data_IF_278998505235
#
_entry.id   IF_278998505235
#
_cell.length_a   1.000
_cell.length_b   1.000
_cell.length_c   1.000
_cell.angle_alpha   90.00
_cell.angle_beta   90.00
_cell.angle_gamma   90.00
#
_symmetry.space_group_name_H-M   'P 1'
#
loop_
_entity.id
_entity.type
_entity.pdbx_description
1 polymer ?
#
# COMPACT_ATOMS: atom_id res chain seq x y z
N UNK A 1 -7.24 -3.00 4.99
CA UNK A 1 -7.34 -3.13 6.34
C UNK A 1 -8.49 -1.72 6.96
N UNK A 2 -9.26 -2.28 7.15
CA UNK A 2 -10.18 -1.25 8.06
C UNK A 2 -10.23 -0.34 9.03
N UNK A 3 -9.12 0.51 9.51
CA UNK A 3 -8.69 0.98 10.91
C UNK A 3 -8.70 0.19 11.90
N UNK A 4 -8.14 -0.72 12.12
CA UNK A 4 -7.92 -1.70 13.00
C UNK A 4 -7.03 -1.44 13.49
N UNK A 5 -6.02 -1.34 12.71
CA UNK A 5 -4.35 -0.75 12.68
C UNK A 5 -3.86 0.23 12.59
N UNK A 6 -2.76 1.26 13.50
CA UNK A 6 -3.03 2.62 13.40
C UNK A 6 -1.97 2.57 12.37
N UNK A 7 -0.94 1.66 12.09
CA UNK A 7 0.28 1.41 10.90
C UNK A 7 1.08 0.72 10.54
N UNK A 8 1.93 0.29 9.78
CA UNK A 8 2.33 -0.95 10.04
C UNK A 8 2.99 -1.78 10.73
N UNK A 9 3.73 -0.44 11.57
CA UNK A 9 4.44 -1.26 13.08
C UNK A 9 3.24 -1.85 13.50
N UNK A 10 2.41 -1.29 13.95
CA UNK A 10 1.24 -2.39 14.76
C UNK A 10 1.09 -3.33 14.17
N UNK A 11 0.69 -3.47 12.60
CA UNK A 11 -0.11 -4.29 11.80
C UNK A 11 0.57 -5.72 11.48
N UNK A 12 1.93 -5.69 12.26
CA UNK A 12 2.90 -6.63 11.46
C UNK A 12 2.71 -7.03 13.37
N UNK A 13 2.55 -6.54 14.34
CA UNK A 13 2.66 -6.89 15.18
C UNK A 13 1.59 -7.78 15.60
N UNK A 14 0.20 -7.60 15.05
CA UNK A 14 -0.90 -7.56 15.58
C UNK A 14 -1.80 -8.51 14.83
N UNK A 15 -1.26 -8.53 13.51
CA UNK A 15 -2.61 -9.09 12.11
C UNK A 15 -1.57 -10.28 12.26
N UNK A 16 -2.67 -11.62 12.01
CA UNK A 16 -2.85 -13.01 11.71
C UNK A 16 -1.67 -12.71 10.60
N UNK A 17 -1.02 -14.35 10.11
CA UNK A 17 -0.64 -14.58 8.86
C UNK A 17 -1.68 -14.10 7.68
N UNK A 18 -2.48 -14.39 7.99
CA UNK A 18 -3.65 -14.76 7.00
C UNK A 18 -4.20 -13.04 6.74
N UNK A 19 -4.22 -11.99 7.64
CA UNK A 19 -4.84 -10.62 7.09
C UNK A 19 -3.24 -10.23 6.69
N UNK A 20 -2.11 -10.38 6.89
CA UNK A 20 -0.63 -9.70 6.13
C UNK A 20 -1.20 -9.99 5.05
N UNK A 21 -1.28 -11.71 4.62
CA UNK A 21 -1.52 -12.12 3.10
C UNK A 21 -2.74 -11.47 2.65
N UNK A 22 -3.61 -11.25 3.11
CA UNK A 22 -4.88 -10.31 2.45
C UNK A 22 -4.22 -9.15 2.45
N UNK A 23 -3.95 -8.46 3.21
CA UNK A 23 -3.71 -7.00 2.96
C UNK A 23 -2.90 -7.31 1.47
N UNK A 24 -1.70 -7.68 1.02
CA UNK A 24 -0.56 -7.49 0.12
C UNK A 24 -1.61 -8.42 -1.24
N UNK A 25 -1.84 -9.49 -1.12
CA UNK A 25 -3.11 -9.84 -1.58
C UNK A 25 -4.27 -8.92 -2.52
N UNK A 26 -4.54 -8.05 -1.64
CA UNK A 26 -5.49 -6.53 -2.09
C UNK A 26 -4.70 -5.47 -2.65
N UNK A 27 -3.64 -5.29 -2.45
CA UNK A 27 -2.97 -4.37 -3.12
C UNK A 27 -2.75 -4.72 -4.52
N UNK A 28 -2.26 -5.87 -5.08
CA UNK A 28 -2.23 -6.66 -6.09
C UNK A 28 -3.41 -6.43 -7.06
N UNK A 29 -4.20 -6.97 -6.16
CA UNK A 29 -6.02 -7.09 -6.72
C UNK A 29 -6.70 -5.68 -7.81
N UNK A 30 -6.57 -4.52 -6.38
CA UNK A 30 -6.84 -3.38 -6.38
C UNK A 30 -6.13 -2.77 -7.88
N UNK A 31 -4.60 -3.22 -7.61
CA UNK A 31 -3.56 -2.28 -8.84
C UNK A 31 -3.87 -2.87 -10.22
N UNK A 32 -4.68 -4.06 -10.39
CA UNK A 32 -5.09 -4.69 -11.62
C UNK A 32 -6.71 -4.25 -12.09
N UNK A 33 -7.49 -4.20 -11.44
CA UNK A 33 -8.91 -3.44 -10.92
C UNK A 33 -9.02 -2.10 -11.97
N UNK A 34 -7.39 -1.68 -11.49
CA UNK A 34 -7.74 0.29 -11.59
C UNK A 34 -7.05 0.24 -12.89
N UNK A 35 -5.83 -0.53 -13.67
CA UNK A 35 -5.33 -0.83 -14.69
C UNK A 35 -4.34 -0.86 -14.89
N UNK A 36 -3.41 -0.09 -13.67
CA UNK A 36 -1.96 0.23 -13.30
C UNK A 36 -1.09 -1.25 -13.54
N UNK A 37 -1.85 -1.94 -12.97
CA UNK A 37 -0.84 -3.68 -12.82
C UNK A 37 0.13 -3.82 -14.11
N UNK A 38 1.25 -4.16 -14.00
CA UNK A 38 2.13 -4.57 -15.16
C UNK A 38 1.90 -5.77 -15.91
N UNK A 39 1.06 -7.05 -15.22
CA UNK A 39 0.51 -7.69 -15.74
C UNK A 39 -0.69 -7.90 -16.80
N UNK A 40 -1.02 -6.51 -16.85
CA UNK A 40 -2.30 -6.36 -17.40
C UNK A 40 -1.42 -4.87 -18.60
N UNK A 41 0.17 -5.04 -18.72
CA UNK A 41 0.25 -3.76 -19.35
C UNK A 41 -0.42 -2.44 -19.12
N UNK A 42 -0.67 -2.85 -17.69
CA UNK A 42 -0.99 -0.91 -17.05
C UNK A 42 -0.11 0.07 -17.15
N UNK A 43 1.56 -0.58 -17.29
CA UNK A 43 2.86 -0.49 -16.60
C UNK A 43 3.52 0.04 -15.62
N UNK A 44 2.38 -0.59 -14.58
CA UNK A 44 3.35 -0.29 -13.42
C UNK A 44 3.26 0.61 -12.24
N UNK A 45 2.87 0.16 -11.26
CA UNK A 45 2.25 1.32 -10.29
C UNK A 45 3.39 1.53 -9.18
N UNK A 46 3.63 2.17 -8.32
CA UNK A 46 3.67 2.36 -7.03
C UNK A 46 3.17 2.11 -5.51
N UNK A 47 3.68 1.28 -4.93
CA UNK A 47 2.38 1.37 -3.42
C UNK A 47 3.72 1.86 -2.47
N UNK A 48 2.78 2.47 -1.34
CA UNK A 48 3.59 2.51 -0.38
C UNK A 48 2.95 3.06 0.88
N UNK A 49 3.32 2.95 2.17
CA UNK A 49 2.57 3.27 3.23
C UNK A 49 3.06 4.16 4.10
N UNK A 50 2.88 5.61 4.68
CA UNK A 50 3.25 6.02 5.41
C UNK A 50 3.33 5.59 7.12
N UNK A 51 4.67 5.51 7.69
CA UNK A 51 4.39 5.35 9.45
C UNK A 51 5.30 6.28 9.52
N UNK A 52 4.56 6.43 11.36
CA UNK A 52 4.74 7.82 12.29
C UNK A 52 4.85 9.36 11.13
N UNK A 53 5.27 9.58 12.12
CA UNK A 53 5.73 11.54 11.84
C UNK A 53 6.58 11.67 11.01
N UNK A 54 7.85 10.71 10.66
CA UNK A 54 8.76 11.01 9.80
C UNK A 54 8.42 10.41 8.31
N UNK A 55 7.63 9.25 8.51
CA UNK A 55 7.03 9.29 7.35
C UNK A 55 5.74 9.77 6.53
N UNK A 56 5.61 10.92 7.42
CA UNK A 56 4.28 11.75 6.70
C UNK A 56 3.43 10.99 7.30
N UNK A 57 2.97 10.08 7.86
CA UNK A 57 1.74 9.79 8.56
C UNK A 57 0.62 10.73 8.88
N UNK A 58 -0.29 11.39 8.54
CA UNK A 58 -1.14 12.35 8.41
C UNK A 58 -2.32 11.57 9.64
N UNK A 59 -2.78 10.22 9.11
CA UNK A 59 -3.96 9.82 10.06
C UNK A 59 -3.85 8.43 10.59
N UNK A 60 -4.66 8.70 11.92
CA UNK A 60 -4.07 7.33 12.92
C UNK A 60 -4.53 6.26 12.45
N UNK A 61 -4.52 5.92 11.08
CA UNK A 61 -5.12 4.39 10.54
C UNK A 61 -3.91 3.93 9.56
N UNK A 62 -3.60 2.42 9.40
CA UNK A 62 -3.26 2.17 8.56
C UNK A 62 -3.80 2.04 6.97
N UNK A 63 -3.08 2.66 5.90
CA UNK A 63 -3.60 2.71 4.72
C UNK A 63 -2.65 3.12 3.66
N UNK A 64 -2.86 2.00 2.07
CA UNK A 64 -1.80 1.79 1.36
C UNK A 64 -2.16 3.19 0.28
N UNK A 65 -1.16 3.96 -0.03
CA UNK A 65 -1.12 4.24 -1.36
C UNK A 65 -0.86 3.72 -3.16
N UNK A 66 -1.83 3.58 -3.88
CA UNK A 66 -1.39 2.75 -4.97
C UNK A 66 -0.89 4.45 -6.12
N UNK A 67 -0.10 4.51 -6.73
CA UNK A 67 0.62 5.78 -7.53
C UNK A 67 0.75 4.59 -8.64
N UNK A 68 -0.43 5.50 -10.14
CA UNK A 68 0.35 4.98 -11.31
C UNK A 68 -0.56 5.66 -12.39
N UNK A 69 -0.40 5.15 -13.58
CA UNK A 69 -1.19 5.70 -14.32
C UNK A 69 -0.07 6.21 -15.81
N UNK A 70 1.25 7.19 -15.16
CA UNK A 70 2.32 7.46 -15.25
C UNK A 70 3.41 7.30 -15.35
N UNK A 71 4.19 7.40 -16.10
CA UNK A 71 5.91 7.36 -15.05
C UNK A 71 6.29 8.04 -13.76
N UNK A 72 6.60 7.35 -12.68
CA UNK A 72 6.85 8.31 -11.36
C UNK A 72 8.32 8.75 -11.44
N UNK A 73 8.42 9.70 -10.79
CA UNK A 73 10.12 9.90 -10.75
C UNK A 73 10.66 9.25 -9.12
N UNK A 74 12.06 9.29 -9.08
CA UNK A 74 12.49 8.53 -7.88
C UNK A 74 11.83 9.33 -6.48
N UNK A 75 11.62 8.25 -5.85
CA UNK A 75 11.24 8.65 -4.28
C UNK A 75 12.35 9.22 -3.50
N UNK A 76 13.29 8.91 -3.45
CA UNK A 76 14.24 9.78 -2.62
C UNK A 76 15.28 9.86 -3.46
N UNK A 77 15.95 10.88 -3.00
CA UNK A 77 17.36 11.48 -3.68
C UNK A 77 18.60 10.74 -2.98
#
# INVERSE_FOLDING_TARGET
>A
PKGEYINLDDFYLKASDKEIAGLLKGIGIVAKKIGVSDLVKGGGYRSLVNVGKNGGQEVPHLHFHILGGEKLGKMVS
#
